data_IF_286519103390
#
_entry.id   IF_286519103390
#
_cell.length_a   1.000
_cell.length_b   1.000
_cell.length_c   1.000
_cell.angle_alpha   90.00
_cell.angle_beta   90.00
_cell.angle_gamma   90.00
#
_symmetry.space_group_name_H-M   'P 1'
#
loop_
_entity.id
_entity.type
_entity.pdbx_description
1 polymer ?
#
# COMPACT_ATOMS: atom_id res chain seq x y z
N UNK A 1 -34.43 -10.91 46.92
CA UNK A 1 -33.94 -9.81 46.13
C UNK A 1 -32.84 -10.33 45.35
N UNK A 2 -32.73 -10.41 44.01
CA UNK A 2 -31.42 -11.23 43.43
C UNK A 2 -31.94 -10.09 42.02
N UNK A 3 -30.39 -9.83 41.98
CA UNK A 3 -30.83 -8.71 40.09
C UNK A 3 -29.38 -9.69 39.55
N UNK A 4 -28.85 -9.70 38.87
CA UNK A 4 -28.75 -10.81 37.69
C UNK A 4 -27.19 -10.10 37.76
N UNK A 5 -25.59 -10.53 37.29
CA UNK A 5 -24.68 -10.24 36.66
C UNK A 5 -24.97 -10.01 34.82
N UNK A 6 -25.11 -9.08 34.56
CA UNK A 6 -24.65 -9.06 33.30
C UNK A 6 -23.24 -9.25 32.67
N UNK A 7 -23.13 -10.46 32.05
CA UNK A 7 -22.04 -10.82 31.64
C UNK A 7 -22.24 -10.11 29.89
N UNK A 8 -21.37 -9.04 29.72
CA UNK A 8 -21.07 -8.78 28.26
C UNK A 8 -20.41 -9.76 27.26
N UNK A 9 -20.99 -10.34 26.51
CA UNK A 9 -20.61 -11.09 25.69
C UNK A 9 -20.40 -10.39 24.52
N UNK A 10 -18.91 -10.04 24.07
CA UNK A 10 -18.64 -9.48 22.71
C UNK A 10 -18.34 -9.98 22.01
N UNK A 11 -19.90 -10.12 20.24
CA UNK A 11 -19.40 -11.31 19.57
C UNK A 11 -18.58 -10.34 18.08
N UNK A 12 -17.29 -10.98 18.38
CA UNK A 12 -16.60 -11.34 16.81
C UNK A 12 -17.32 -11.44 16.01
N UNK A 13 -18.16 -10.21 15.04
CA UNK A 13 -18.73 -10.65 13.80
C UNK A 13 -17.76 -10.23 12.90
N UNK A 14 -17.71 -11.45 11.69
CA UNK A 14 -16.79 -11.12 10.73
C UNK A 14 -17.73 -10.23 9.74
N UNK A 15 -16.93 -9.37 8.71
CA UNK A 15 -16.73 -8.55 8.09
C UNK A 15 -15.90 -8.60 7.05
N UNK A 16 -16.27 -9.86 6.19
CA UNK A 16 -15.55 -10.46 4.85
C UNK A 16 -16.50 -10.24 3.85
N UNK A 17 -16.97 -9.25 3.42
CA UNK A 17 -17.85 -9.03 2.25
C UNK A 17 -17.37 -8.21 0.98
N UNK A 18 -16.77 -8.03 0.39
CA UNK A 18 -16.78 -6.80 -0.72
C UNK A 18 -15.88 -6.73 -1.70
N UNK A 19 -14.96 -7.69 -1.80
CA UNK A 19 -14.03 -7.41 -2.88
C UNK A 19 -14.33 -9.12 -3.74
N UNK A 20 -14.91 -9.35 -4.61
CA UNK A 20 -15.28 -10.18 -5.59
C UNK A 20 -13.25 -9.62 -6.64
N UNK A 21 -12.47 -10.91 -6.11
CA UNK A 21 -11.66 -11.33 -7.04
C UNK A 21 -10.46 -11.09 -7.43
N UNK A 22 -9.61 -10.71 -6.06
CA UNK A 22 -8.20 -11.50 -6.50
C UNK A 22 -8.32 -12.65 -6.79
N UNK A 23 -7.78 -12.96 -8.04
CA UNK A 23 -7.59 -14.68 -8.21
C UNK A 23 -6.36 -14.47 -7.48
N UNK A 24 -6.21 -15.99 -6.90
CA UNK A 24 -4.89 -16.37 -5.86
C UNK A 24 -3.46 -16.10 -6.38
N UNK A 25 -3.52 -14.81 -7.03
CA UNK A 25 -2.19 -14.45 -8.02
C UNK A 25 -1.18 -14.18 -6.79
N UNK A 26 0.07 -14.90 -6.86
CA UNK A 26 0.91 -15.09 -6.00
C UNK A 26 1.51 -13.24 -6.16
N UNK A 27 2.37 -12.83 -4.73
CA UNK A 27 3.20 -11.25 -4.87
C UNK A 27 4.19 -11.54 -5.80
N UNK A 28 4.09 -10.62 -6.62
CA UNK A 28 5.66 -10.69 -7.62
C UNK A 28 6.50 -9.70 -7.17
N UNK A 29 5.84 -8.59 -6.16
CA UNK A 29 6.74 -7.35 -6.06
C UNK A 29 6.41 -6.94 -4.41
N UNK A 30 6.87 -6.36 -4.08
CA UNK A 30 6.49 -5.47 -2.70
C UNK A 30 7.52 -4.13 -2.53
N UNK A 31 6.31 -2.89 -1.79
CA UNK A 31 7.24 -2.04 -1.58
C UNK A 31 7.04 -1.83 0.10
N UNK A 32 7.98 -1.62 0.74
CA UNK A 32 7.24 -0.95 2.11
C UNK A 32 8.49 0.32 2.46
N UNK A 33 7.63 0.92 2.83
CA UNK A 33 8.13 2.12 3.80
C UNK A 33 7.98 2.38 4.96
N UNK A 34 9.05 2.86 5.93
CA UNK A 34 8.56 2.89 7.76
C UNK A 34 8.79 4.41 7.92
N UNK A 35 8.02 5.14 8.50
CA UNK A 35 8.05 6.21 9.02
C UNK A 35 7.91 7.54 7.75
N UNK A 36 6.90 7.22 7.10
CA UNK A 36 6.23 8.29 6.44
C UNK A 36 5.80 9.28 7.10
N UNK A 37 6.28 10.66 6.62
CA UNK A 37 5.03 11.64 7.42
C UNK A 37 3.69 11.67 7.20
N UNK A 38 3.06 11.02 7.92
CA UNK A 38 1.55 11.31 7.79
C UNK A 38 0.70 12.43 8.26
N UNK A 39 -0.22 12.84 7.38
CA UNK A 39 -1.02 14.16 7.58
C UNK A 39 -2.66 14.00 7.43
N UNK A 40 -3.54 14.66 7.92
CA UNK A 40 -5.07 14.78 7.53
C UNK A 40 -4.77 15.98 7.12
N UNK A 41 -5.94 16.83 6.48
CA UNK A 41 -6.21 17.72 6.22
C UNK A 41 -7.92 17.92 6.36
N UNK A 42 -8.66 17.91 6.90
CA UNK A 42 -9.73 17.80 7.24
C UNK A 42 -10.52 19.06 6.25
N UNK A 43 -11.60 18.22 5.97
CA UNK A 43 -12.43 18.94 5.34
C UNK A 43 -13.92 18.35 5.25
N UNK A 44 -14.79 19.03 6.22
CA UNK A 44 -16.63 18.50 5.90
C UNK A 44 -16.31 17.07 6.84
N UNK A 45 -17.26 16.44 6.09
CA UNK A 45 -17.08 15.22 6.59
C UNK A 45 -15.82 13.53 6.04
N UNK A 46 -14.82 14.31 5.83
CA UNK A 46 -13.58 13.72 5.23
C UNK A 46 -12.37 14.82 5.25
N UNK A 47 -11.43 14.66 4.29
CA UNK A 47 -10.41 15.25 3.96
C UNK A 47 -9.07 15.06 2.86
N UNK A 48 -7.90 15.28 3.10
CA UNK A 48 -7.14 14.50 2.05
C UNK A 48 -5.88 14.11 3.18
N UNK A 49 -6.01 12.64 3.49
CA UNK A 49 -4.52 12.35 4.02
C UNK A 49 -3.71 12.38 3.05
N UNK A 50 -2.22 12.34 3.54
CA UNK A 50 -1.15 12.63 2.58
C UNK A 50 -0.16 11.52 3.91
N UNK A 51 0.86 10.42 2.87
CA UNK A 51 1.74 10.24 3.84
C UNK A 51 2.54 10.26 2.92
N UNK A 52 3.97 11.04 2.98
CA UNK A 52 5.35 11.44 2.45
C UNK A 52 6.45 11.28 2.84
N UNK A 53 7.79 10.41 2.41
CA UNK A 53 8.81 9.99 2.53
C UNK A 53 9.74 11.62 3.17
N UNK A 54 10.18 11.31 4.20
CA UNK A 54 10.53 12.54 5.04
C UNK A 54 12.08 12.53 5.21
N UNK A 55 12.77 13.43 5.44
CA UNK A 55 13.75 13.62 6.13
C UNK A 55 14.19 14.65 7.53
N UNK A 56 13.48 14.42 8.48
CA UNK A 56 13.95 15.18 9.84
C UNK A 56 14.24 14.92 10.61
N UNK A 57 15.84 14.83 11.04
CA UNK A 57 16.69 14.24 12.05
C UNK A 57 16.00 14.21 13.54
N UNK A 58 16.36 13.42 14.21
CA UNK A 58 16.05 13.35 15.22
C UNK A 58 14.54 13.70 15.44
N UNK A 59 13.71 12.93 14.53
CA UNK A 59 12.08 13.12 14.63
C UNK A 59 11.59 11.73 13.96
N UNK A 60 11.72 11.59 12.72
CA UNK A 60 10.85 11.36 11.55
C UNK A 60 11.79 10.92 10.37
N UNK A 61 12.63 9.74 9.97
CA UNK A 61 13.32 9.77 9.03
C UNK A 61 12.87 8.47 8.37
N UNK A 62 12.33 8.36 6.76
CA UNK A 62 11.71 7.47 6.28
C UNK A 62 12.58 6.44 6.31
N UNK A 63 12.53 5.02 6.25
CA UNK A 63 13.22 4.16 5.19
C UNK A 63 12.68 2.97 4.83
N UNK A 64 12.64 2.52 3.67
CA UNK A 64 12.26 1.82 3.10
C UNK A 64 12.99 0.18 2.35
N UNK A 65 11.87 -1.00 2.06
CA UNK A 65 12.70 -1.62 1.58
C UNK A 65 11.72 -2.15 0.57
N UNK A 66 12.31 -2.19 -0.87
CA UNK A 66 11.23 -3.21 -2.11
C UNK A 66 12.05 -4.22 -2.75
N UNK A 67 11.52 -4.97 -3.10
CA UNK A 67 11.21 -6.67 -3.41
C UNK A 67 11.11 -6.85 -4.55
N UNK A 68 11.42 -8.03 -5.71
CA UNK A 68 11.22 -8.51 -6.81
C UNK A 68 11.26 -9.83 -6.19
N UNK A 69 9.85 -10.77 -5.78
CA UNK A 69 10.00 -11.90 -5.14
C UNK A 69 10.15 -13.15 -6.33
N UNK A 70 9.47 -12.85 -7.50
CA UNK A 70 9.61 -14.02 -8.48
C UNK A 70 11.03 -13.61 -9.23
N UNK A 71 11.57 -15.02 -9.68
CA UNK A 71 13.16 -14.71 -10.66
C UNK A 71 13.15 -13.69 -11.32
N UNK A 72 14.44 -12.73 -12.15
CA UNK A 72 15.23 -12.80 -11.17
C UNK A 72 14.61 -12.26 -9.79
N UNK A 73 15.25 -12.65 -8.21
CA UNK A 73 14.94 -11.88 -7.21
C UNK A 73 15.74 -10.72 -7.11
N UNK A 74 15.62 -9.94 -6.65
CA UNK A 74 16.20 -8.09 -6.20
C UNK A 74 15.49 -7.80 -4.85
N UNK A 75 16.57 -6.82 -4.45
CA UNK A 75 15.88 -5.92 -3.13
C UNK A 75 16.89 -4.61 -3.54
N UNK A 76 16.03 -3.36 -3.38
CA UNK A 76 16.46 -2.15 -3.28
C UNK A 76 15.86 -1.66 -2.04
N UNK A 77 17.36 -1.25 -0.94
CA UNK A 77 16.76 -1.15 0.31
C UNK A 77 17.44 0.78 0.33
N UNK A 78 16.49 1.26 0.85
CA UNK A 78 16.81 2.77 1.65
C UNK A 78 16.74 3.23 3.11
N UNK A 79 17.80 4.07 2.97
CA UNK A 79 18.53 4.19 3.95
C UNK A 79 17.82 5.72 4.99
N UNK A 80 17.51 5.43 6.51
CA UNK A 80 16.65 6.63 6.90
C UNK A 80 16.70 7.78 6.35
N UNK A 81 16.05 8.89 5.79
CA UNK A 81 15.97 9.93 5.54
C UNK A 81 16.64 9.87 4.06
N UNK A 82 16.63 9.23 3.23
CA UNK A 82 17.22 8.90 2.03
C UNK A 82 16.85 10.28 0.97
N UNK A 83 15.47 10.88 1.49
CA UNK A 83 15.00 12.05 0.36
C UNK A 83 15.78 13.15 0.93
N UNK A 84 16.58 13.35 1.99
CA UNK A 84 17.98 14.27 2.05
C UNK A 84 18.82 14.38 0.77
N UNK A 85 19.04 13.27 0.34
CA UNK A 85 19.72 13.02 -0.62
C UNK A 85 20.19 14.02 -1.59
N UNK A 86 21.15 13.80 -2.78
CA UNK A 86 20.85 14.67 -4.42
C UNK A 86 20.27 13.47 -5.19
N UNK A 87 19.42 12.12 -4.81
CA UNK A 87 18.98 11.35 -5.77
C UNK A 87 17.25 12.04 -5.46
N UNK A 88 16.37 11.50 -6.49
CA UNK A 88 14.98 12.33 -6.43
C UNK A 88 14.38 11.14 -5.93
N UNK A 89 15.19 9.85 -5.09
CA UNK A 89 14.15 9.22 -4.77
C UNK A 89 13.39 9.61 -3.36
N UNK A 90 11.52 9.07 -3.39
CA UNK A 90 10.21 10.09 -2.59
C UNK A 90 9.86 8.69 -2.65
N UNK A 91 8.62 8.62 -1.64
CA UNK A 91 7.30 7.79 -1.72
C UNK A 91 6.32 8.68 -1.26
N UNK A 92 5.14 8.79 -2.06
CA UNK A 92 3.79 9.74 -1.67
C UNK A 92 2.93 8.88 -1.63
N UNK A 93 1.94 8.79 -0.64
CA UNK A 93 0.81 8.11 -0.84
C UNK A 93 -0.37 9.37 -0.56
N UNK A 94 -1.51 9.25 -1.61
CA UNK A 94 -2.52 10.23 -1.12
C UNK A 94 -3.94 9.60 -1.12
N UNK A 95 -4.63 9.61 -0.40
CA UNK A 95 -5.84 9.54 0.03
C UNK A 95 -6.93 10.27 0.07
N UNK A 96 -7.86 10.64 -0.57
CA UNK A 96 -9.49 11.15 0.05
C UNK A 96 -9.72 10.35 0.76
N UNK A 97 -10.14 11.17 1.63
CA UNK A 97 -10.86 10.15 2.66
C UNK A 97 -12.02 10.65 3.07
N UNK A 98 -13.34 9.42 3.62
CA UNK A 98 -14.38 10.06 3.98
C UNK A 98 -14.88 8.97 4.57
N UNK A 99 -15.61 9.76 5.73
CA UNK A 99 -15.98 9.06 7.38
C UNK A 99 -17.31 8.88 6.82
N UNK A 100 -17.32 7.44 7.06
CA UNK A 100 -18.61 6.94 6.92
C UNK A 100 -19.27 6.29 8.32
N UNK A 101 -18.59 6.35 9.35
CA UNK A 101 -19.31 6.13 10.71
C UNK A 101 -17.84 6.35 11.91
N UNK A 102 -18.27 5.67 12.54
CA UNK A 102 -17.51 5.97 13.70
C UNK A 102 -16.47 5.00 13.84
N UNK A 103 -14.86 5.36 13.58
CA UNK A 103 -13.99 4.64 13.28
C UNK A 103 -13.90 4.08 12.35
N UNK A 104 -14.71 4.41 11.36
CA UNK A 104 -14.66 3.91 9.91
C UNK A 104 -14.74 5.20 8.99
N UNK A 105 -13.93 5.03 7.84
CA UNK A 105 -13.82 5.73 6.54
C UNK A 105 -13.54 5.38 5.41
N UNK A 106 -13.87 5.32 4.24
CA UNK A 106 -13.19 4.86 2.80
C UNK A 106 -12.30 6.21 2.17
N UNK A 107 -11.43 5.33 1.51
CA UNK A 107 -10.11 5.97 0.85
C UNK A 107 -9.67 5.88 -0.83
N UNK A 108 -10.17 6.60 -1.38
CA UNK A 108 -9.66 6.39 -2.52
C UNK A 108 -8.16 7.70 -3.06
N UNK A 109 -7.74 7.10 -3.82
CA UNK A 109 -6.07 7.88 -3.92
C UNK A 109 -5.02 7.41 -5.13
N UNK A 110 -3.96 7.70 -4.74
CA UNK A 110 -3.12 7.37 -5.49
C UNK A 110 -1.76 7.08 -4.97
N UNK A 111 -0.76 6.32 -5.13
CA UNK A 111 0.81 6.17 -4.28
C UNK A 111 1.88 6.70 -5.82
N UNK A 112 2.98 7.04 -5.15
CA UNK A 112 4.16 7.08 -6.52
C UNK A 112 5.33 6.97 -5.52
N UNK A 113 6.02 5.77 -5.89
CA UNK A 113 7.29 5.50 -5.41
C UNK A 113 8.29 6.08 -6.51
N UNK A 114 9.36 6.61 -5.77
CA UNK A 114 10.33 7.41 -6.90
C UNK A 114 11.65 6.54 -6.25
N UNK A 115 12.53 6.03 -6.92
CA UNK A 115 13.86 5.66 -6.62
C UNK A 115 15.30 6.43 -6.87
N UNK A 116 16.28 6.03 -6.48
CA UNK A 116 17.42 6.86 -6.87
C UNK A 116 17.95 7.36 -7.82
N UNK A 117 17.52 7.02 -9.01
CA UNK A 117 17.32 7.59 -10.13
C UNK A 117 16.80 8.10 -11.16
N UNK A 118 15.05 8.17 -10.25
CA UNK A 118 14.12 8.53 -11.06
C UNK A 118 12.96 7.94 -11.55
N UNK A 119 13.46 6.30 -11.39
CA UNK A 119 11.87 5.79 -11.79
C UNK A 119 11.07 5.42 -11.04
N UNK A 120 9.76 4.82 -11.22
CA UNK A 120 8.91 5.16 -10.53
C UNK A 120 8.03 3.53 -10.60
N UNK A 121 6.97 3.29 -9.19
CA UNK A 121 6.27 2.19 -9.21
C UNK A 121 5.27 3.77 -9.09
N UNK A 122 4.05 3.57 -9.72
CA UNK A 122 3.07 4.15 -9.33
C UNK A 122 1.51 3.64 -9.71
N UNK A 123 0.60 3.77 -8.81
CA UNK A 123 -0.96 3.07 -8.97
C UNK A 123 -2.17 3.61 -8.73
N UNK A 124 -3.22 3.78 -8.83
CA UNK A 124 -4.34 3.61 -7.76
C UNK A 124 -4.57 3.06 -6.18
N UNK A 125 -5.18 3.46 -5.43
CA UNK A 125 -5.61 2.69 -4.36
C UNK A 125 -7.18 3.07 -3.88
N UNK A 126 -7.67 1.98 -3.28
CA UNK A 126 -9.21 2.21 -2.59
C UNK A 126 -9.35 1.03 -1.47
N UNK A 127 -9.78 1.76 -0.51
CA UNK A 127 -10.07 0.89 0.51
C UNK A 127 -10.61 1.61 1.83
N UNK A 128 -10.55 1.10 2.89
CA UNK A 128 -11.07 1.44 4.00
C UNK A 128 -9.79 1.59 4.88
N UNK A 129 -10.19 2.79 5.92
CA UNK A 129 -9.71 3.12 7.15
C UNK A 129 -10.46 2.98 8.38
N UNK A 130 -9.90 1.90 9.01
CA UNK A 130 -10.71 1.57 10.93
C UNK A 130 -9.89 2.27 12.07
N UNK A 131 -10.44 2.33 12.85
CA UNK A 131 -9.85 3.06 14.17
C UNK A 131 -9.24 2.03 15.10
N UNK A 132 -8.13 1.48 15.78
CA UNK A 132 -8.07 0.61 17.17
C UNK A 132 -8.09 1.54 18.39
N UNK A 133 -8.71 2.84 18.06
CA UNK A 133 -8.92 3.64 19.26
C UNK A 133 -7.37 4.58 19.63
N UNK A 134 -7.16 5.17 20.55
CA UNK A 134 -6.12 5.57 20.58
C UNK A 134 -5.08 6.40 19.77
N UNK A 135 -5.52 6.89 18.50
CA UNK A 135 -5.00 7.72 17.58
C UNK A 135 -4.68 6.56 16.44
N UNK A 136 -4.63 5.18 16.36
CA UNK A 136 -4.26 4.09 15.89
C UNK A 136 -5.29 4.22 14.56
N UNK A 137 -4.82 4.82 13.37
CA UNK A 137 -5.37 4.12 11.88
C UNK A 137 -4.65 3.44 11.30
N UNK A 138 -5.74 2.19 11.00
CA UNK A 138 -5.34 1.52 9.54
C UNK A 138 -6.30 1.45 8.51
N UNK A 139 -4.90 1.74 6.87
CA UNK A 139 -6.17 1.58 6.07
C UNK A 139 -5.83 -0.15 5.74
N UNK A 140 -6.68 -0.60 4.53
CA UNK A 140 -6.52 -1.65 4.34
C UNK A 140 -7.27 -1.47 2.39
N UNK A 141 -6.17 -1.51 1.55
CA UNK A 141 -6.92 -1.44 0.29
C UNK A 141 -6.62 -2.60 -0.59
N UNK A 142 -7.11 -2.13 -2.38
CA UNK A 142 -7.08 -2.73 -3.19
C UNK A 142 -5.93 -1.64 -3.81
N UNK A 143 -4.68 -2.62 -4.67
CA UNK A 143 -3.99 -1.24 -5.96
C UNK A 143 -4.93 -1.89 -7.05
N UNK A 144 -4.89 -0.96 -7.98
CA UNK A 144 -5.06 -0.64 -9.44
C UNK A 144 -4.30 0.32 -9.89
N UNK A 145 -4.54 -0.22 -11.65
CA UNK A 145 -3.33 0.47 -12.72
C UNK A 145 -2.16 0.75 -12.03
N UNK A 146 -1.13 -0.63 -11.16
CA UNK A 146 -0.14 -0.18 -11.13
C UNK A 146 0.85 -0.43 -12.68
N UNK A 147 1.49 0.84 -12.58
CA UNK A 147 2.74 0.84 -13.87
C UNK A 147 4.00 0.81 -13.01
N UNK A 148 5.21 0.60 -13.61
CA UNK A 148 6.47 0.27 -13.61
C UNK A 148 7.09 1.34 -14.51
N UNK A 149 7.81 2.44 -14.38
CA UNK A 149 8.46 3.22 -15.32
C UNK A 149 9.48 3.31 -15.09
N UNK A 150 10.36 2.22 -15.86
CA UNK A 150 11.72 2.03 -15.24
C UNK A 150 12.08 0.99 -15.76
N UNK A 151 13.37 0.13 -15.74
CA UNK A 151 14.34 -0.99 -15.88
C UNK A 151 14.38 -1.13 -14.83
N UNK A 152 14.93 -0.59 -13.86
CA UNK A 152 15.71 -1.39 -12.29
C UNK A 152 15.30 -0.61 -11.65
N UNK A 153 14.47 -0.87 -10.34
CA UNK A 153 14.21 -0.19 -9.22
C UNK A 153 15.53 -0.30 -8.09
N UNK A 154 16.27 1.04 -7.88
CA UNK A 154 17.17 1.13 -7.66
C UNK A 154 17.06 2.27 -5.56
N UNK A 155 17.62 1.10 -5.17
CA UNK A 155 17.98 1.35 -3.55
C UNK A 155 19.09 2.74 -3.25
N UNK A 156 19.25 3.10 -1.97
CA UNK A 156 20.44 3.60 -1.36
C UNK A 156 21.66 2.22 -1.50
N UNK A 157 21.30 0.58 -1.16
CA UNK A 157 21.86 0.03 -1.44
C UNK A 157 20.78 -1.45 -2.71
N UNK A 158 21.35 -1.72 -3.54
CA UNK A 158 20.77 -3.21 -4.24
C UNK A 158 19.83 -2.76 -5.47
N UNK A 159 19.13 -3.31 -5.85
CA UNK A 159 18.33 -2.93 -6.71
C UNK A 159 17.45 -4.25 -7.73
N UNK A 160 16.22 -4.04 -8.00
CA UNK A 160 15.50 -5.25 -8.11
C UNK A 160 15.25 -4.67 -9.95
N UNK A 161 14.90 -5.89 -11.03
CA UNK A 161 14.55 -5.56 -12.66
C UNK A 161 13.56 -5.55 -12.51
N UNK A 162 12.44 -4.63 -13.17
CA UNK A 162 11.02 -4.16 -13.54
C UNK A 162 10.44 -4.32 -14.13
N UNK A 163 10.87 -5.53 -14.93
CA UNK A 163 10.59 -6.40 -15.89
C UNK A 163 9.62 -7.61 -15.02
N UNK A 164 8.98 -7.28 -14.37
CA UNK A 164 7.54 -8.46 -13.31
C UNK A 164 6.99 -9.40 -14.90
N UNK A 165 6.81 -10.37 -14.36
CA UNK A 165 5.89 -11.09 -15.12
C UNK A 165 4.36 -10.92 -14.97
N UNK A 166 3.76 -11.21 -16.55
CA UNK A 166 2.76 -10.30 -16.74
C UNK A 166 2.58 -9.14 -17.42
N UNK A 167 1.72 -8.72 -17.92
CA UNK A 167 1.68 -7.30 -18.50
C UNK A 167 0.95 -5.82 -17.91
N UNK A 168 1.75 -5.11 -17.75
CA UNK A 168 0.77 -4.03 -17.04
C UNK A 168 0.15 -3.51 -17.82
N UNK A 169 -1.21 -2.71 -16.79
CA UNK A 169 -1.12 -2.69 -15.46
C UNK A 169 -1.08 -3.46 -13.98
N UNK A 170 -0.45 -4.02 -12.99
CA UNK A 170 -0.20 -4.94 -12.33
C UNK A 170 -2.10 -4.26 -11.48
N UNK A 171 -2.13 -5.47 -10.63
CA UNK A 171 -2.97 -4.98 -9.63
C UNK A 171 -2.32 -5.64 -7.89
N UNK A 172 -3.05 -5.15 -7.13
CA UNK A 172 -2.32 -5.32 -5.71
C UNK A 172 -3.24 -5.02 -4.60
N UNK A 173 -2.29 -5.02 -3.03
CA UNK A 173 -2.96 -4.67 -2.13
C UNK A 173 -1.99 -3.54 -1.22
N UNK A 174 -2.89 -2.79 -0.40
CA UNK A 174 -2.14 -2.07 0.31
C UNK A 174 -2.79 -1.95 1.73
N UNK A 175 -1.38 -2.26 2.80
CA UNK A 175 -2.11 -2.23 4.36
C UNK A 175 -1.29 -0.69 4.92
N UNK A 176 -1.88 0.15 5.71
CA UNK A 176 -0.98 1.18 6.13
C UNK A 176 -1.18 1.22 8.05
N UNK A 177 -0.44 1.26 8.56
CA UNK A 177 -0.37 2.27 9.94
C UNK A 177 -0.55 3.48 10.07
N UNK A 178 -0.93 4.00 10.76
CA UNK A 178 -0.95 5.81 11.27
C UNK A 178 -1.07 6.02 12.92
N UNK A 179 -0.02 6.92 13.17
CA UNK A 179 -0.53 6.60 14.82
C UNK A 179 -0.93 8.56 14.82
N UNK A 180 -1.73 8.70 14.79
CA UNK A 180 -2.69 10.08 14.24
C UNK A 180 -2.46 10.98 15.57
N UNK A 181 -2.42 10.27 16.70
CA UNK A 181 -2.06 11.33 18.22
C UNK A 181 -3.03 11.74 18.92
N UNK A 182 -4.56 12.11 18.03
CA UNK A 182 -5.64 12.18 18.44
C UNK A 182 -6.35 11.78 17.63
N UNK A 183 -7.28 10.83 18.15
CA UNK A 183 -8.69 10.42 17.34
C UNK A 183 -8.96 9.90 15.91
N UNK A 184 -10.28 10.01 15.40
CA UNK A 184 -10.16 9.07 14.19
C UNK A 184 -10.64 10.58 13.24
N UNK A 185 -9.39 10.84 12.85
CA UNK A 185 -9.90 11.90 11.52
C UNK A 185 -10.85 13.17 12.35
N UNK A 186 -10.78 13.39 13.81
CA UNK A 186 -11.78 14.35 14.11
C UNK A 186 -10.85 15.76 14.27
N UNK A 187 -9.71 15.66 14.02
CA UNK A 187 -9.24 16.64 13.37
C UNK A 187 -7.94 16.95 12.40
N UNK A 188 -7.45 18.10 12.51
CA UNK A 188 -6.03 18.12 11.26
C UNK A 188 -4.90 17.86 12.30
N UNK A 189 -3.46 16.92 11.31
CA UNK A 189 -2.55 16.52 11.99
C UNK A 189 -1.41 16.63 10.84
N UNK A 190 -0.20 16.07 11.58
CA UNK A 190 0.99 16.72 10.61
C UNK A 190 1.73 15.72 11.46
N UNK A 191 3.01 15.06 10.58
CA UNK A 191 4.23 14.70 10.95
C UNK A 191 3.64 13.45 11.86
N UNK A 192 3.10 12.28 11.18
CA UNK A 192 2.23 11.36 12.27
C UNK A 192 3.30 9.96 11.60
N UNK A 193 3.85 9.21 12.30
CA UNK A 193 4.69 8.31 11.53
C UNK A 193 3.64 7.16 11.33
N UNK A 194 4.05 6.81 9.73
CA UNK A 194 3.20 6.19 9.11
C UNK A 194 4.17 4.59 8.51
N UNK A 195 3.76 3.82 8.40
CA UNK A 195 4.12 2.82 7.78
C UNK A 195 3.45 2.03 6.99
N UNK A 196 3.84 2.00 5.28
CA UNK A 196 3.18 1.12 4.46
C UNK A 196 3.92 -0.15 4.16
N UNK A 197 2.65 -0.71 3.81
CA UNK A 197 3.56 -2.05 2.46
C UNK A 197 2.55 -2.31 1.61
N UNK A 198 2.88 -2.14 0.37
CA UNK A 198 2.23 -2.55 -0.76
C UNK A 198 2.78 -3.88 -1.25
N UNK A 199 1.61 -4.38 -1.83
CA UNK A 199 1.86 -6.42 -2.61
C UNK A 199 1.31 -5.36 -3.70
N UNK A 200 2.02 -6.31 -4.90
CA UNK A 200 1.75 -6.05 -5.87
C UNK A 200 1.85 -7.70 -7.14
N UNK A 201 0.49 -7.96 -7.35
CA UNK A 201 0.40 -9.46 -8.20
C UNK A 201 -0.15 -8.98 -10.19
N UNK A 202 0.23 -9.62 -10.61
CA UNK A 202 -0.25 -9.97 -12.04
C UNK A 202 -1.81 -9.78 -12.09
N UNK A 203 -1.74 -9.00 -12.84
CA UNK A 203 -3.26 -8.62 -13.48
C UNK A 203 -4.11 -9.44 -13.85
N UNK A 204 -5.40 -10.26 -13.08
CA UNK A 204 -6.44 -11.38 -13.55
C UNK A 204 -6.33 -11.38 -14.73
N UNK A 205 -6.16 -10.36 -15.86
CA UNK A 205 -6.17 -10.90 -17.14
C UNK A 205 -4.99 -11.58 -17.90
N UNK A 206 -3.81 -11.56 -17.27
CA UNK A 206 -2.53 -11.60 -17.58
C UNK A 206 -2.45 -13.10 -17.38
N UNK A 207 -2.82 -13.74 -16.69
CA UNK A 207 -3.05 -15.20 -16.06
C UNK A 207 -3.32 -15.85 -17.45
N UNK A 208 -4.78 -15.68 -17.57
CA UNK A 208 -6.24 -16.11 -18.21
C UNK A 208 -5.07 -16.57 -19.87
N UNK A 209 -4.45 -15.42 -20.11
CA UNK A 209 -4.05 -15.44 -21.08
C UNK A 209 -2.75 -16.38 -21.78
N UNK A 210 -1.84 -16.34 -20.46
CA UNK A 210 -1.14 -17.17 -20.35
C UNK A 210 -1.15 -18.28 -20.12
N UNK A 211 -2.14 -19.74 -19.40
CA UNK A 211 -3.19 -20.29 -19.36
C UNK A 211 -3.53 -20.75 -20.63
N UNK A 212 -4.44 -19.71 -21.59
CA UNK A 212 -4.72 -20.03 -22.75
C UNK A 212 -3.72 -20.23 -24.27
N UNK A 213 -2.71 -19.43 -23.83
CA UNK A 213 -1.54 -19.48 -24.58
C UNK A 213 -0.96 -20.86 -24.69
N UNK A 214 -0.86 -21.11 -23.37
CA UNK A 214 0.00 -22.55 -23.02
C UNK A 214 -1.14 -24.14 -23.63
N UNK A 215 -2.31 -23.53 -23.24
CA UNK A 215 -3.11 -25.05 -23.89
C UNK A 215 -3.12 -24.65 -25.38
N UNK A 216 -3.30 -23.71 -26.37
CA UNK A 216 -3.20 -23.63 -27.94
C UNK A 216 -1.52 -23.93 -28.08
N UNK A 217 -1.08 -23.74 -27.61
CA UNK A 217 0.53 -24.57 -27.87
C UNK A 217 0.59 -25.72 -27.53
N UNK A 218 -0.01 -26.63 -26.47
CA UNK A 218 -0.12 -27.87 -26.42
C UNK A 218 -0.39 -28.60 -27.49
N UNK A 219 -1.96 -28.29 -27.76
CA UNK A 219 -2.62 -28.71 -29.23
C UNK A 219 -1.68 -28.45 -30.00
N UNK A 220 -1.17 -27.87 -29.95
CA UNK A 220 -0.75 -27.43 -31.83
C UNK A 220 0.59 -29.15 -31.78
N UNK A 221 1.07 -28.77 -30.43
CA UNK A 221 2.36 -30.36 -29.83
C UNK A 221 1.82 -31.56 -30.84
N UNK A 222 0.87 -31.86 -30.28
CA UNK A 222 -0.77 -32.76 -30.31
C UNK A 222 -1.23 -33.11 -31.35
N UNK A 223 -0.62 -32.76 -32.97
CA UNK A 223 -1.60 -32.89 -33.82
C UNK A 223 -0.15 -33.03 -34.76
#
# INVERSE_FOLDING_TARGET
MSTRTTRLMLAAGALVAGFAGSANADVIATLTYDDLAGSFNRDGNGGLFVARAVSLPGVLQTSGATSRIVPVQGNADFVPGFVAGADPADCVININTLITGPGTASGIGNFVATDIDGDTVTGNLSGEWTSAGGGILFFNGALTNVQLNGQVFNGNSGSWDMDLPGDPPYEGAIVQLTFSGSGFFDQNFENRATGSTLQIVPAPGALALLGLGGLVAARRRAR
#
